data_IF_316315991670
#
_entry.id   IF_316315991670
#
_cell.length_a   1.000
_cell.length_b   1.000
_cell.length_c   1.000
_cell.angle_alpha   90.00
_cell.angle_beta   90.00
_cell.angle_gamma   90.00
#
_symmetry.space_group_name_H-M   'P 1'
#
loop_
_entity.id
_entity.type
_entity.pdbx_description
1 polymer ?
#
# COMPACT_ATOMS: atom_id res chain seq x y z
N UNK A 1 29.76 3.18 -61.34
CA UNK A 1 30.01 2.19 -59.83
C UNK A 1 28.95 2.98 -58.94
N UNK A 2 27.88 2.31 -58.40
CA UNK A 2 26.71 2.61 -57.41
C UNK A 2 26.65 1.61 -56.94
N UNK A 3 27.59 1.26 -55.47
CA UNK A 3 27.22 0.45 -54.70
C UNK A 3 25.63 0.26 -53.81
N UNK A 4 24.53 -0.32 -53.99
CA UNK A 4 23.38 -0.74 -53.61
C UNK A 4 23.75 -1.35 -52.14
N UNK A 5 23.43 -0.75 -51.10
CA UNK A 5 24.24 -1.37 -49.91
C UNK A 5 22.45 -2.07 -48.87
N UNK A 6 21.96 -2.90 -49.84
CA UNK A 6 21.15 -3.47 -49.31
C UNK A 6 20.79 -3.92 -47.75
N UNK A 7 20.69 -3.81 -46.45
CA UNK A 7 20.28 -3.88 -45.31
C UNK A 7 19.12 -4.46 -44.56
N UNK A 8 19.50 -5.53 -44.49
CA UNK A 8 18.39 -7.13 -44.23
C UNK A 8 18.26 -6.84 -42.59
N UNK A 9 16.91 -6.18 -42.79
CA UNK A 9 16.66 -5.64 -40.90
C UNK A 9 15.96 -7.40 -40.66
N UNK A 10 16.41 -7.56 -39.40
CA UNK A 10 16.09 -8.86 -38.81
C UNK A 10 14.71 -9.01 -38.57
N UNK A 11 14.06 -10.43 -38.16
CA UNK A 11 12.61 -10.62 -37.91
C UNK A 11 12.32 -10.42 -36.64
N UNK A 12 12.07 -9.06 -35.75
CA UNK A 12 11.46 -9.24 -34.54
C UNK A 12 10.22 -9.61 -34.82
N UNK A 13 10.12 -10.34 -33.61
CA UNK A 13 8.85 -11.03 -33.09
C UNK A 13 7.51 -10.53 -32.81
N UNK A 14 6.65 -10.75 -33.37
CA UNK A 14 5.00 -9.86 -33.44
C UNK A 14 4.37 -11.20 -32.06
N UNK A 15 4.67 -10.27 -30.88
CA UNK A 15 3.74 -10.04 -29.78
C UNK A 15 2.02 -9.57 -30.05
N UNK A 16 1.45 -10.47 -30.86
CA UNK A 16 -0.01 -9.65 -31.31
C UNK A 16 -0.86 -9.00 -29.68
N UNK A 17 -1.02 -7.77 -29.70
CA UNK A 17 -2.08 -7.38 -28.63
C UNK A 17 -3.73 -7.18 -29.55
N UNK A 18 -3.75 -8.71 -28.88
CA UNK A 18 -5.52 -8.79 -29.26
C UNK A 18 -6.35 -7.85 -28.85
N UNK A 19 -6.85 -6.64 -29.42
CA UNK A 19 -7.99 -5.57 -29.09
C UNK A 19 -9.33 -6.39 -28.57
N UNK A 20 -9.66 -7.04 -27.59
CA UNK A 20 -10.69 -6.95 -27.04
C UNK A 20 -11.82 -5.91 -27.06
N UNK A 21 -12.56 -6.00 -27.86
CA UNK A 21 -13.64 -4.46 -27.85
C UNK A 21 -14.87 -4.99 -27.06
N UNK A 22 -14.73 -4.90 -25.95
CA UNK A 22 -16.15 -5.12 -25.17
C UNK A 22 -17.38 -3.82 -25.64
N UNK A 23 -18.38 -4.65 -26.21
CA UNK A 23 -19.85 -3.86 -26.30
C UNK A 23 -20.03 -3.72 -24.80
N UNK A 24 -20.22 -2.62 -24.20
CA UNK A 24 -21.49 -2.24 -23.07
C UNK A 24 -22.85 -1.54 -24.24
N UNK A 25 -23.79 -2.58 -24.14
CA UNK A 25 -24.98 -2.36 -24.04
C UNK A 25 -25.56 -1.28 -22.82
N UNK A 26 -25.97 0.11 -23.21
CA UNK A 26 -26.49 1.09 -22.69
C UNK A 26 -28.11 0.93 -23.05
N UNK A 27 -28.48 0.05 -21.37
CA UNK A 27 -30.47 0.53 -21.43
C UNK A 27 -30.90 0.18 -19.96
N UNK A 28 -30.84 1.28 -19.30
CA UNK A 28 -31.09 1.40 -17.82
C UNK A 28 -31.95 2.77 -17.66
N UNK A 29 -33.32 2.95 -17.51
CA UNK A 29 -33.53 4.12 -16.98
C UNK A 29 -33.28 4.99 -15.52
N UNK A 30 -33.05 6.05 -15.57
CA UNK A 30 -32.54 6.28 -14.32
C UNK A 30 -33.89 7.11 -13.40
N UNK A 31 -34.21 6.69 -12.19
CA UNK A 31 -35.28 6.97 -11.29
C UNK A 31 -34.43 7.91 -10.35
N UNK A 32 -35.15 9.09 -10.27
CA UNK A 32 -34.36 9.84 -8.96
C UNK A 32 -35.03 9.66 -7.65
N UNK A 33 -34.25 9.43 -6.66
CA UNK A 33 -34.56 9.58 -5.24
C UNK A 33 -34.34 10.96 -4.30
N UNK A 34 -34.98 11.04 -3.50
CA UNK A 34 -35.66 12.35 -3.11
C UNK A 34 -34.69 12.60 -1.82
N UNK A 35 -34.84 14.12 -1.52
CA UNK A 35 -33.98 14.44 -1.07
C UNK A 35 -34.96 14.74 0.48
N UNK A 36 -34.60 14.35 1.49
CA UNK A 36 -34.85 14.63 2.75
C UNK A 36 -34.16 15.55 3.72
N UNK A 37 -34.50 16.51 3.35
CA UNK A 37 -33.97 17.78 4.21
C UNK A 37 -34.27 16.90 6.00
N UNK A 38 -33.16 17.48 7.15
CA UNK A 38 -33.76 17.44 8.52
C UNK A 38 -33.24 18.94 9.22
N UNK A 39 -34.05 19.04 9.95
CA UNK A 39 -33.37 20.38 10.26
C UNK A 39 -32.77 20.87 11.56
N UNK A 40 -33.00 22.16 11.68
CA UNK A 40 -32.46 23.02 12.57
C UNK A 40 -32.29 22.55 14.56
N UNK A 41 -32.17 22.25 15.52
CA UNK A 41 -32.43 22.47 16.55
C UNK A 41 -31.23 22.54 17.49
N UNK A 42 -31.54 23.83 18.25
CA UNK A 42 -30.73 24.60 19.08
C UNK A 42 -31.27 24.93 20.44
N UNK A 43 -30.68 25.51 21.35
CA UNK A 43 -29.44 24.81 22.04
C UNK A 43 -29.61 24.86 23.63
N UNK A 44 -28.76 24.66 24.82
CA UNK A 44 -28.88 24.89 26.15
C UNK A 44 -27.16 23.93 26.27
N UNK A 45 -26.49 24.09 27.88
CA UNK A 45 -26.26 25.40 28.56
C UNK A 45 -24.72 25.29 28.71
N UNK A 46 -24.42 26.38 29.16
CA UNK A 46 -23.13 26.60 29.70
C UNK A 46 -22.77 25.86 31.09
N UNK A 47 -22.00 25.23 31.49
CA UNK A 47 -21.56 24.78 32.74
C UNK A 47 -19.91 24.78 32.66
N UNK A 48 -19.14 25.83 33.18
CA UNK A 48 -17.86 25.71 33.38
C UNK A 48 -17.01 25.43 34.52
N UNK A 49 -16.26 24.31 34.16
CA UNK A 49 -15.06 23.88 35.86
C UNK A 49 -13.96 23.82 35.48
N UNK A 50 -13.03 24.83 35.40
CA UNK A 50 -11.84 24.50 35.96
C UNK A 50 -11.26 23.92 37.07
N UNK A 51 -10.80 22.66 36.25
CA UNK A 51 -9.86 21.87 37.10
C UNK A 51 -8.43 22.22 36.55
N UNK A 52 -7.13 23.09 37.73
CA UNK A 52 -5.83 22.56 37.25
C UNK A 52 -5.79 21.41 37.88
N UNK A 53 -4.66 20.91 37.14
CA UNK A 53 -4.29 19.60 37.46
C UNK A 53 -2.23 19.26 37.25
N UNK A 54 -1.61 19.70 37.59
CA UNK A 54 -0.18 19.65 37.59
C UNK A 54 0.61 18.85 37.73
N UNK A 55 0.18 18.14 36.85
CA UNK A 55 1.30 16.73 36.72
C UNK A 55 2.69 16.83 35.68
N UNK A 56 3.91 16.86 36.97
CA UNK A 56 4.83 16.64 35.72
C UNK A 56 5.14 15.20 35.08
N UNK A 57 5.95 15.29 34.27
CA UNK A 57 6.49 14.21 33.45
C UNK A 57 7.92 13.90 33.69
N UNK A 58 8.28 13.20 34.13
CA UNK A 58 10.11 12.82 34.45
C UNK A 58 10.91 12.45 33.03
N UNK A 59 11.88 13.20 32.45
CA UNK A 59 12.79 12.68 31.65
C UNK A 59 13.01 11.11 31.37
N UNK A 60 12.97 9.96 30.48
CA UNK A 60 13.29 8.68 30.61
C UNK A 60 15.07 8.65 30.48
N UNK A 61 15.65 8.36 31.12
CA UNK A 61 17.42 8.39 31.03
C UNK A 61 17.44 7.23 29.89
N UNK A 62 18.23 7.19 28.84
CA UNK A 62 18.71 6.38 28.40
C UNK A 62 19.92 5.16 28.86
N UNK A 63 19.79 4.56 29.58
CA UNK A 63 20.41 3.26 29.92
C UNK A 63 20.92 2.31 29.09
N UNK A 64 21.84 2.04 28.25
CA UNK A 64 22.30 1.53 27.23
C UNK A 64 22.70 0.25 28.30
N UNK A 65 22.18 -1.02 27.29
CA UNK A 65 22.61 -2.32 27.90
C UNK A 65 22.63 -3.30 26.97
N UNK A 66 23.71 -3.87 26.93
CA UNK A 66 24.29 -4.83 26.63
C UNK A 66 23.80 -5.94 25.48
N UNK A 67 24.20 -6.27 24.08
CA UNK A 67 23.10 -7.91 23.85
C UNK A 67 23.21 -8.41 24.52
N UNK A 68 22.70 -9.60 24.74
CA UNK A 68 22.65 -11.00 25.32
C UNK A 68 22.46 -11.81 24.06
N UNK A 69 23.81 -12.85 23.86
CA UNK A 69 23.64 -13.94 23.05
C UNK A 69 22.65 -14.89 23.14
N UNK A 70 21.87 -15.09 22.60
CA UNK A 70 20.54 -16.21 23.16
C UNK A 70 21.59 -17.55 21.56
N UNK A 71 22.06 -18.23 23.02
CA UNK A 71 22.64 -19.52 22.80
C UNK A 71 21.54 -20.27 22.50
N UNK A 72 20.91 -21.03 20.90
CA UNK A 72 19.83 -21.70 21.10
C UNK A 72 20.15 -23.28 22.10
N UNK A 73 19.65 -23.35 23.25
CA UNK A 73 19.40 -24.32 24.03
C UNK A 73 18.43 -25.59 23.37
N UNK A 74 18.68 -26.47 22.91
CA UNK A 74 18.35 -27.40 22.15
C UNK A 74 17.47 -29.06 23.18
N UNK A 75 16.47 -28.17 23.48
CA UNK A 75 15.84 -29.18 24.37
C UNK A 75 15.53 -30.62 23.79
N UNK A 76 16.11 -31.64 23.91
CA UNK A 76 15.26 -33.07 23.69
C UNK A 76 14.49 -33.54 24.50
N UNK A 77 13.22 -33.42 23.83
CA UNK A 77 12.05 -33.52 24.94
C UNK A 77 11.44 -35.03 24.30
N UNK A 78 12.70 -35.57 25.07
CA UNK A 78 12.12 -37.46 24.94
C UNK A 78 11.03 -37.94 26.00
N UNK A 79 9.92 -37.74 25.33
CA UNK A 79 8.96 -38.10 25.71
C UNK A 79 8.71 -39.35 25.91
N UNK A 80 8.31 -40.01 27.35
CA UNK A 80 8.50 -41.91 27.59
C UNK A 80 7.04 -41.91 27.26
N UNK A 81 6.39 -42.28 26.10
CA UNK A 81 4.92 -42.75 25.74
C UNK A 81 4.79 -43.77 26.84
N UNK A 82 4.26 -43.48 28.47
CA UNK A 82 3.65 -44.66 28.83
C UNK A 82 2.54 -44.95 28.71
N UNK A 83 1.84 -46.31 27.18
CA UNK A 83 1.38 -46.89 26.95
C UNK A 83 0.64 -47.69 28.35
N UNK A 84 0.03 -47.13 29.37
CA UNK A 84 -0.81 -47.90 30.10
C UNK A 84 -1.97 -49.06 29.48
N UNK A 85 -1.85 -50.49 29.00
CA UNK A 85 -2.98 -50.88 28.79
C UNK A 85 -4.10 -50.80 29.59
N UNK A 86 -5.30 -50.39 29.26
CA UNK A 86 -6.60 -50.32 29.75
C UNK A 86 -7.25 -51.67 29.87
N UNK A 87 -7.75 -52.03 31.16
CA UNK A 87 -8.26 -53.64 31.03
C UNK A 87 -9.31 -54.28 30.57
N UNK A 88 -9.18 -54.66 29.43
CA UNK A 88 -10.28 -55.00 28.77
C UNK A 88 -11.11 -56.15 29.77
N UNK A 89 -12.34 -55.40 30.36
CA UNK A 89 -13.60 -56.32 31.08
C UNK A 89 -14.13 -56.90 29.65
N UNK A 90 -14.19 -58.09 29.35
CA UNK A 90 -15.01 -59.56 28.85
C UNK A 90 -16.04 -59.40 29.51
N UNK A 91 -17.26 -58.09 28.98
CA UNK A 91 -18.58 -58.45 29.61
C UNK A 91 -19.25 -59.64 28.20
N UNK A 92 -18.76 -61.02 28.77
CA UNK A 92 -19.55 -62.23 28.09
C UNK A 92 -20.58 -62.56 28.63
N UNK A 93 -21.70 -62.58 27.45
CA UNK A 93 -23.48 -62.61 28.13
C UNK A 93 -23.56 -64.18 28.69
N UNK A 94 -23.51 -63.98 30.26
CA UNK A 94 -24.14 -65.21 31.23
C UNK A 94 -24.97 -65.31 30.83
N UNK A 95 -25.91 -66.58 30.06
CA UNK A 95 -27.43 -66.77 30.43
C UNK A 95 -27.14 -67.38 31.82
N UNK A 96 -28.27 -66.92 32.63
CA UNK A 96 -28.66 -67.46 33.58
C UNK A 96 -30.32 -66.81 34.13
N UNK A 97 -30.82 -68.13 34.27
CA UNK A 97 -32.25 -68.03 34.84
C UNK A 97 -33.74 -66.92 35.16
N UNK A 98 -34.37 -67.01 34.25
CA UNK A 98 -35.74 -65.37 34.59
C UNK A 98 -36.22 -66.06 36.27
N UNK A 99 -35.40 -65.93 37.07
CA UNK A 99 -36.15 -65.80 38.45
C UNK A 99 -36.03 -64.29 39.00
N UNK A 100 -37.16 -63.90 39.18
CA UNK A 100 -37.32 -62.17 38.98
C UNK A 100 -37.52 -61.94 40.75
N UNK A 101 -36.29 -61.47 40.82
CA UNK A 101 -36.14 -60.83 42.31
C UNK A 101 -36.69 -59.65 42.05
N UNK A 102 -37.63 -58.78 43.60
CA UNK A 102 -38.11 -57.98 42.86
C UNK A 102 -37.26 -56.55 42.93
N UNK A 103 -37.58 -56.24 42.61
CA UNK A 103 -36.87 -54.70 41.90
C UNK A 103 -37.46 -53.76 42.92
N UNK A 104 -36.37 -53.64 43.83
CA UNK A 104 -35.98 -52.61 44.95
C UNK A 104 -36.91 -51.19 44.67
N UNK A 105 -37.74 -50.83 45.65
CA UNK A 105 -38.30 -49.74 45.31
C UNK A 105 -37.56 -48.46 45.48
N UNK A 106 -36.88 -48.09 44.87
CA UNK A 106 -35.71 -47.13 44.56
C UNK A 106 -36.14 -45.85 45.89
N UNK A 107 -35.66 -45.68 46.55
CA UNK A 107 -35.80 -45.09 47.89
C UNK A 107 -36.21 -43.36 47.80
N UNK A 108 -35.99 -42.84 46.31
CA UNK A 108 -36.86 -41.39 45.69
C UNK A 108 -37.17 -41.79 44.24
N UNK A 109 -38.46 -40.95 44.36
CA UNK A 109 -39.09 -41.25 42.74
C UNK A 109 -38.43 -40.15 41.69
N UNK A 110 -38.08 -40.71 40.56
CA UNK A 110 -37.48 -40.43 39.17
C UNK A 110 -37.85 -39.16 39.11
N UNK A 111 -38.77 -38.58 39.29
CA UNK A 111 -39.50 -37.27 39.09
C UNK A 111 -38.79 -36.11 39.94
N UNK A 112 -38.98 -36.88 41.33
CA UNK A 112 -37.71 -35.55 42.25
C UNK A 112 -36.39 -35.00 42.05
N UNK A 113 -35.80 -36.05 41.34
CA UNK A 113 -34.37 -36.66 40.56
C UNK A 113 -34.18 -35.64 39.62
N UNK A 114 -35.03 -35.76 38.58
CA UNK A 114 -35.30 -34.79 37.47
C UNK A 114 -35.92 -33.44 37.58
N UNK A 115 -36.71 -32.93 38.33
CA UNK A 115 -37.55 -31.73 39.00
C UNK A 115 -35.74 -31.02 39.84
N UNK A 116 -35.14 -31.83 40.82
CA UNK A 116 -34.08 -31.14 40.80
C UNK A 116 -33.06 -31.24 40.41
N UNK A 117 -32.54 -32.03 38.86
CA UNK A 117 -31.97 -31.34 37.87
C UNK A 117 -31.93 -30.54 36.96
N UNK A 118 -33.28 -30.06 37.31
CA UNK A 118 -34.19 -28.75 36.28
C UNK A 118 -33.60 -27.84 36.96
N UNK A 119 -33.90 -27.81 38.10
CA UNK A 119 -34.10 -26.46 39.63
C UNK A 119 -32.27 -26.20 39.36
N UNK A 120 -31.04 -27.13 39.19
CA UNK A 120 -30.09 -26.64 39.32
C UNK A 120 -29.42 -26.69 37.95
N UNK A 121 -29.93 -26.62 36.83
CA UNK A 121 -29.52 -26.52 35.51
C UNK A 121 -28.65 -27.35 35.67
N UNK A 122 -28.58 -28.78 35.64
CA UNK A 122 -27.45 -29.82 35.76
C UNK A 122 -27.87 -30.23 34.16
N UNK A 123 -26.33 -30.72 33.69
CA UNK A 123 -26.40 -31.63 32.22
C UNK A 123 -27.10 -32.96 32.23
N UNK A 124 -26.92 -33.22 31.14
CA UNK A 124 -27.16 -34.99 30.69
C UNK A 124 -26.98 -35.62 31.70
N UNK A 125 -25.41 -35.94 31.80
CA UNK A 125 -24.54 -36.63 32.02
C UNK A 125 -24.17 -36.68 33.86
N UNK A 126 -24.50 -35.00 34.32
CA UNK A 126 -24.61 -35.32 35.91
C UNK A 126 -26.24 -35.52 36.42
N UNK A 127 -27.53 -35.43 35.49
CA UNK A 127 -28.38 -35.99 35.21
C UNK A 127 -28.63 -37.35 35.90
N UNK A 128 -27.73 -38.05 34.42
CA UNK A 128 -27.54 -39.17 34.63
C UNK A 128 -26.94 -39.92 35.98
N UNK A 129 -25.84 -39.28 36.30
CA UNK A 129 -25.14 -39.78 37.51
C UNK A 129 -26.12 -39.41 39.01
N UNK A 130 -27.06 -38.19 39.03
CA UNK A 130 -28.04 -38.04 40.22
C UNK A 130 -29.11 -39.56 40.44
N UNK A 131 -29.66 -39.90 39.24
CA UNK A 131 -30.22 -41.27 39.11
C UNK A 131 -29.65 -42.37 39.31
N UNK A 132 -27.98 -42.62 39.24
CA UNK A 132 -27.59 -43.81 39.54
C UNK A 132 -27.41 -43.69 40.63
N UNK A 133 -26.87 -42.37 41.73
CA UNK A 133 -26.37 -42.36 42.76
C UNK A 133 -27.63 -42.77 43.65
N UNK A 134 -29.15 -42.32 42.93
CA UNK A 134 -30.32 -42.72 44.25
C UNK A 134 -30.27 -44.61 43.81
N UNK A 135 -30.08 -45.07 43.29
CA UNK A 135 -29.83 -46.43 42.25
C UNK A 135 -29.42 -47.20 43.17
N UNK A 136 -28.06 -46.76 43.44
CA UNK A 136 -26.87 -47.30 44.13
C UNK A 136 -27.35 -47.10 45.91
N UNK A 137 -27.52 -46.22 46.25
CA UNK A 137 -27.99 -45.57 47.86
C UNK A 137 -28.99 -46.60 48.42
N UNK A 138 -29.82 -46.98 47.06
CA UNK A 138 -31.15 -47.97 47.43
C UNK A 138 -31.11 -49.48 47.54
N UNK A 139 -29.62 -49.44 47.80
CA UNK A 139 -29.41 -51.35 47.85
C UNK A 139 -29.31 -51.22 49.16
N UNK A 140 -29.52 -52.78 49.50
CA UNK A 140 -29.54 -53.32 50.70
C UNK A 140 -28.35 -53.05 51.81
N UNK A 141 -27.72 -52.46 53.07
CA UNK A 141 -29.14 -52.03 53.66
C UNK A 141 -29.19 -50.47 52.61
N UNK A 142 -30.63 -49.89 52.25
CA UNK A 142 -30.99 -48.94 51.71
C UNK A 142 -30.90 -47.25 53.02
N UNK A 143 -30.33 -46.79 52.37
CA UNK A 143 -30.18 -45.15 53.08
C UNK A 143 -31.82 -44.71 53.12
N UNK A 144 -32.27 -44.00 53.97
CA UNK A 144 -33.26 -43.45 54.47
C UNK A 144 -33.70 -42.83 53.69
N UNK A 145 -34.61 -42.11 53.17
CA UNK A 145 -35.17 -41.14 51.95
C UNK A 145 -34.74 -40.29 52.57
N UNK A 146 -34.49 -39.33 53.99
CA UNK A 146 -34.39 -37.88 54.51
C UNK A 146 -32.69 -38.13 53.90
N UNK A 147 -31.56 -39.42 54.46
CA UNK A 147 -30.61 -38.58 53.91
C UNK A 147 -30.49 -39.07 52.72
N UNK A 148 -30.68 -40.20 51.35
CA UNK A 148 -30.73 -39.59 50.35
C UNK A 148 -30.81 -38.44 50.03
N UNK A 149 -32.18 -37.88 50.19
CA UNK A 149 -32.36 -36.53 49.91
C UNK A 149 -31.37 -35.45 50.02
N UNK A 150 -30.94 -35.50 50.86
CA UNK A 150 -29.74 -34.82 51.80
C UNK A 150 -28.88 -34.72 50.74
N UNK A 151 -28.25 -36.14 50.76
CA UNK A 151 -26.73 -36.22 49.72
C UNK A 151 -27.16 -35.80 48.20
N UNK A 152 -28.36 -35.94 47.60
CA UNK A 152 -28.99 -35.76 46.64
C UNK A 152 -28.49 -34.24 45.98
N UNK A 153 -29.13 -33.50 46.85
CA UNK A 153 -29.56 -32.12 46.89
C UNK A 153 -27.95 -31.67 47.27
N UNK A 154 -26.43 -31.80 47.64
CA UNK A 154 -25.52 -31.95 47.66
C UNK A 154 -24.79 -32.02 46.47
N UNK A 155 -25.05 -33.42 46.23
CA UNK A 155 -24.62 -33.66 45.04
C UNK A 155 -24.67 -32.66 43.51
N UNK A 156 -26.02 -32.35 43.46
CA UNK A 156 -27.32 -31.43 42.18
C UNK A 156 -26.03 -29.89 43.06
N UNK A 157 -25.93 -29.25 44.32
CA UNK A 157 -25.40 -27.83 44.60
C UNK A 157 -24.05 -28.10 43.99
N UNK A 158 -22.78 -29.40 44.38
CA UNK A 158 -21.26 -29.41 43.67
C UNK A 158 -21.80 -29.13 42.08
N UNK A 159 -22.44 -30.22 41.42
CA UNK A 159 -22.41 -29.80 40.28
C UNK A 159 -22.90 -28.56 39.54
N UNK A 160 -23.96 -27.97 40.16
CA UNK A 160 -24.23 -26.44 39.77
C UNK A 160 -23.65 -25.85 40.12
N UNK A 161 -22.41 -25.70 41.21
CA UNK A 161 -21.11 -24.88 41.10
C UNK A 161 -20.21 -25.08 39.71
N UNK A 162 -19.96 -26.37 39.75
CA UNK A 162 -19.06 -26.39 38.41
C UNK A 162 -19.44 -26.13 37.34
N UNK A 163 -20.44 -26.08 36.89
CA UNK A 163 -21.23 -25.49 35.66
C UNK A 163 -21.25 -24.28 35.43
N UNK A 164 -21.43 -23.21 36.96
CA UNK A 164 -21.08 -22.01 37.03
C UNK A 164 -19.56 -21.25 36.99
N UNK A 165 -18.74 -22.05 37.30
CA UNK A 165 -16.95 -21.68 37.21
C UNK A 165 -16.92 -22.05 35.72
N UNK A 166 -17.36 -23.34 34.97
CA UNK A 166 -17.06 -23.47 33.96
C UNK A 166 -17.84 -22.34 33.24
N UNK A 167 -18.98 -22.14 33.10
CA UNK A 167 -19.48 -20.87 32.11
C UNK A 167 -18.42 -19.77 32.51
N UNK A 168 -18.15 -19.49 33.81
CA UNK A 168 -17.63 -18.24 33.67
C UNK A 168 -16.24 -18.25 33.44
N UNK A 169 -15.16 -19.70 33.91
CA UNK A 169 -14.20 -19.92 32.72
C UNK A 169 -13.77 -19.56 31.21
N UNK A 170 -15.36 -20.15 30.59
CA UNK A 170 -15.59 -19.84 29.30
C UNK A 170 -15.73 -18.25 28.28
N UNK A 171 -16.32 -17.68 29.48
CA UNK A 171 -16.66 -16.74 29.40
C UNK A 171 -14.92 -15.75 29.56
N UNK A 172 -15.01 -15.81 30.38
CA UNK A 172 -13.41 -14.89 30.55
C UNK A 172 -12.18 -15.59 29.30
N UNK A 173 -12.42 -16.70 29.06
CA UNK A 173 -11.74 -17.37 27.80
C UNK A 173 -11.95 -16.54 26.68
N UNK A 174 -13.25 -16.40 26.93
CA UNK A 174 -13.71 -15.29 25.24
C UNK A 174 -13.21 -14.16 25.05
N UNK A 175 -13.56 -13.19 26.35
CA UNK A 175 -13.39 -11.90 26.73
C UNK A 175 -12.24 -11.51 26.48
N UNK A 176 -10.97 -12.29 26.94
CA UNK A 176 -9.74 -12.03 26.53
C UNK A 176 -9.09 -12.54 25.44
N UNK A 177 -9.89 -13.33 24.95
CA UNK A 177 -9.41 -13.94 22.99
C UNK A 177 -10.01 -13.14 22.24
N UNK A 178 -11.30 -12.20 22.53
CA UNK A 178 -11.86 -10.92 21.98
C UNK A 178 -10.52 -9.78 21.97
N UNK A 179 -10.29 -9.40 23.04
CA UNK A 179 -9.25 -8.27 23.51
C UNK A 179 -8.00 -8.73 23.07
N UNK A 180 -7.42 -9.55 22.68
CA UNK A 180 -5.97 -9.82 21.94
C UNK A 180 -6.36 -10.21 20.64
N UNK A 181 -7.43 -10.24 19.97
CA UNK A 181 -7.75 -9.96 18.61
C UNK A 181 -7.47 -8.58 18.07
N UNK A 182 -8.43 -8.12 19.16
CA UNK A 182 -8.82 -6.26 18.89
C UNK A 182 -7.20 -5.42 18.83
N UNK A 183 -6.54 -5.81 19.71
CA UNK A 183 -5.06 -5.51 20.03
C UNK A 183 -4.09 -5.75 18.98
N UNK A 184 -4.25 -6.77 18.19
CA UNK A 184 -3.58 -7.27 17.33
C UNK A 184 -4.36 -6.74 15.89
N UNK A 185 -5.51 -6.67 15.35
CA UNK A 185 -5.70 -5.80 14.44
C UNK A 185 -5.56 -4.25 14.34
N UNK A 186 -5.52 -3.45 15.90
CA UNK A 186 -5.25 -1.93 16.03
C UNK A 186 -4.10 -1.95 15.79
N UNK A 187 -3.07 -3.41 16.07
CA UNK A 187 -1.28 -2.89 16.13
C UNK A 187 -1.03 -2.91 14.36
N UNK A 188 -1.93 -3.84 13.97
CA UNK A 188 -1.65 -3.95 12.44
C UNK A 188 -2.29 -2.89 11.67
N UNK A 189 -3.42 -2.21 12.17
CA UNK A 189 -3.92 -1.05 11.54
C UNK A 189 -3.04 0.06 11.76
N UNK A 190 -2.40 0.41 12.53
CA UNK A 190 -1.38 1.44 12.75
C UNK A 190 -0.02 0.96 12.27
N UNK A 191 0.88 -0.17 12.38
CA UNK A 191 1.79 -0.26 11.44
C UNK A 191 1.32 -0.55 10.09
N UNK A 192 0.14 -0.47 10.01
CA UNK A 192 -0.09 -0.05 8.19
C UNK A 192 -0.59 1.45 7.82
N UNK A 193 -0.56 2.02 8.37
CA UNK A 193 -0.89 3.70 8.95
C UNK A 193 0.60 4.09 8.39
N UNK A 194 1.64 3.61 9.04
CA UNK A 194 3.16 4.32 9.01
C UNK A 194 3.88 3.65 8.09
N UNK A 195 2.94 3.09 6.95
CA UNK A 195 3.97 2.43 5.48
C UNK A 195 4.42 3.35 4.82
N UNK A 196 6.00 3.26 4.47
CA UNK A 196 6.99 3.98 3.73
C UNK A 196 7.49 3.12 2.97
N UNK A 197 8.03 3.29 2.01
CA UNK A 197 8.66 2.67 0.50
C UNK A 197 10.29 2.66 1.31
N UNK A 198 10.63 1.52 1.30
CA UNK A 198 12.03 1.36 1.65
C UNK A 198 12.74 2.10 -0.05
N UNK A 199 14.25 2.20 0.90
CA UNK A 199 15.23 3.30 -0.21
C UNK A 199 15.23 2.48 -1.04
N UNK A 200 15.69 0.93 -1.13
CA UNK A 200 16.09 -0.06 -2.43
C UNK A 200 14.37 -0.09 -3.33
N UNK A 201 13.04 0.00 -2.85
CA UNK A 201 12.21 0.13 -3.30
C UNK A 201 12.02 1.49 -4.08
N UNK A 202 12.23 2.69 -3.42
CA UNK A 202 12.55 3.98 -3.87
C UNK A 202 13.83 4.44 -4.74
N UNK A 203 14.54 2.97 -4.80
CA UNK A 203 15.54 3.58 -6.17
C UNK A 203 15.08 2.66 -7.69
N UNK A 204 14.54 1.41 -7.05
CA UNK A 204 13.81 0.19 -8.38
C UNK A 204 12.76 1.00 -9.45
N UNK A 205 11.83 1.39 -8.24
CA UNK A 205 11.05 2.78 -8.81
C UNK A 205 11.50 4.30 -9.37
N UNK A 206 12.61 4.80 -9.13
CA UNK A 206 13.20 5.97 -9.64
C UNK A 206 14.18 5.32 -11.34
N UNK A 207 14.60 4.08 -10.79
CA UNK A 207 15.51 3.56 -12.21
C UNK A 207 14.34 3.17 -13.03
N UNK A 208 13.39 2.54 -12.88
CA UNK A 208 12.26 1.90 -14.04
C UNK A 208 11.79 3.21 -14.70
N UNK A 209 11.46 4.58 -13.53
CA UNK A 209 11.11 5.61 -14.20
C UNK A 209 11.81 6.29 -15.50
N UNK A 210 13.22 6.18 -14.70
CA UNK A 210 14.33 7.14 -15.58
C UNK A 210 14.50 6.32 -17.21
N UNK A 211 14.47 4.67 -17.02
CA UNK A 211 14.61 3.97 -18.49
C UNK A 211 13.08 4.09 -19.13
N UNK A 212 12.10 4.55 -18.54
CA UNK A 212 10.99 4.75 -19.36
C UNK A 212 10.91 5.76 -19.99
N UNK A 213 11.74 7.09 -19.59
CA UNK A 213 11.67 8.23 -20.03
C UNK A 213 12.43 8.59 -21.00
N UNK A 214 13.59 7.47 -20.90
CA UNK A 214 14.54 7.43 -22.40
C UNK A 214 14.27 7.32 -23.69
N UNK A 215 13.33 6.00 -23.11
CA UNK A 215 12.71 4.88 -24.18
C UNK A 215 12.48 5.53 -25.71
N UNK A 216 13.09 5.26 -26.70
CA UNK A 216 12.80 5.62 -28.08
C UNK A 216 11.82 5.87 -28.45
N UNK A 217 11.25 4.95 -28.21
CA UNK A 217 9.76 4.96 -29.25
C UNK A 217 8.77 5.81 -28.15
N UNK A 218 8.84 7.11 -26.88
CA UNK A 218 8.32 7.83 -25.82
C UNK A 218 7.53 8.96 -26.71
N UNK A 219 6.14 9.13 -26.64
CA UNK A 219 5.18 10.17 -27.08
C UNK A 219 4.88 10.58 -25.97
N UNK A 220 4.71 10.56 -24.98
CA UNK A 220 3.91 11.49 -23.74
C UNK A 220 4.50 11.03 -22.49
N UNK A 221 5.14 12.09 -21.96
CA UNK A 221 6.07 12.26 -20.93
C UNK A 221 5.64 12.75 -19.87
N UNK A 222 4.10 13.33 -19.35
CA UNK A 222 3.46 13.88 -19.03
C UNK A 222 2.88 12.33 -17.73
N UNK A 223 2.65 11.38 -18.76
CA UNK A 223 1.71 10.06 -18.38
C UNK A 223 2.42 8.87 -17.98
N UNK A 224 4.02 9.14 -17.93
CA UNK A 224 4.90 8.01 -17.65
C UNK A 224 4.84 7.68 -15.92
N UNK A 225 4.45 8.10 -14.98
CA UNK A 225 3.97 7.45 -13.66
C UNK A 225 2.71 6.44 -13.88
N UNK A 226 1.97 6.87 -14.91
CA UNK A 226 0.62 5.41 -15.04
C UNK A 226 1.28 4.43 -16.11
N UNK A 227 2.17 5.21 -16.90
CA UNK A 227 2.36 3.71 -17.66
C UNK A 227 3.06 2.74 -16.82
N UNK A 228 4.41 3.20 -16.04
CA UNK A 228 4.88 3.01 -14.52
C UNK A 228 3.86 2.21 -13.99
N UNK A 229 3.14 2.52 -13.43
CA UNK A 229 1.87 1.45 -12.55
C UNK A 229 1.12 0.56 -13.01
N UNK A 230 1.43 0.02 -14.52
CA UNK A 230 1.39 -0.98 -15.71
C UNK A 230 2.59 -2.19 -15.07
N UNK A 231 3.70 -1.39 -15.35
CA UNK A 231 5.03 -2.33 -15.00
C UNK A 231 4.94 -2.80 -13.86
N UNK A 232 4.73 -1.93 -12.84
CA UNK A 232 5.01 -2.29 -11.16
C UNK A 232 3.80 -3.11 -11.46
N UNK A 233 3.04 -3.17 -11.78
CA UNK A 233 1.62 -4.86 -11.69
C UNK A 233 1.97 -5.49 -12.22
N UNK A 234 3.32 -5.92 -13.15
CA UNK A 234 3.69 -7.25 -14.00
C UNK A 234 5.06 -7.62 -13.55
N UNK A 235 5.43 -6.96 -13.03
CA UNK A 235 7.51 -6.95 -12.50
C UNK A 235 7.14 -7.26 -10.82
N UNK A 236 6.23 -7.03 -10.56
CA UNK A 236 6.83 -6.59 -9.03
C UNK A 236 7.85 -7.10 -7.63
N UNK A 237 7.65 -8.47 -8.38
CA UNK A 237 8.90 -9.55 -7.86
C UNK A 237 9.89 -8.91 -8.04
N UNK A 238 10.72 -8.67 -9.24
CA UNK A 238 12.08 -8.06 -9.43
C UNK A 238 12.01 -6.60 -8.91
N UNK A 239 11.13 -5.86 -9.17
CA UNK A 239 11.16 -4.60 -8.19
C UNK A 239 11.26 -4.89 -6.82
N UNK A 240 11.09 -5.72 -5.79
CA UNK A 240 10.65 -6.03 -4.83
C UNK A 240 9.61 -5.06 -4.32
N UNK A 241 8.48 -4.62 -4.58
CA UNK A 241 7.28 -4.21 -4.50
C UNK A 241 6.31 -5.40 -4.05
N UNK A 242 5.75 -6.53 -4.17
CA UNK A 242 5.42 -7.53 -3.58
C UNK A 242 4.32 -7.11 -2.39
N UNK A 243 5.20 -6.41 -1.48
CA UNK A 243 4.28 -6.20 -0.09
C UNK A 243 3.63 -4.66 -0.31
N UNK A 244 3.56 -4.44 -1.61
CA UNK A 244 3.02 -3.12 -1.83
C UNK A 244 1.77 -3.35 -2.74
N UNK A 245 2.26 -3.94 -4.22
CA UNK A 245 1.18 -4.04 -5.00
C UNK A 245 -0.09 -5.34 -4.68
N UNK A 246 -1.15 -5.00 -4.19
CA UNK A 246 -2.30 -5.88 -3.69
C UNK A 246 -2.92 -4.86 -2.79
N UNK A 247 -2.26 -4.21 -1.77
CA UNK A 247 -2.67 -3.23 -0.91
C UNK A 247 -2.73 -1.55 -1.69
N UNK A 248 -4.42 -1.72 -1.16
CA UNK A 248 -4.93 -0.04 -1.97
C UNK A 248 -4.18 1.10 -1.41
N UNK A 249 -4.01 1.27 0.08
CA UNK A 249 -3.32 2.18 1.13
C UNK A 249 -1.79 2.01 0.07
N UNK A 250 -1.10 1.30 0.36
CA UNK A 250 0.43 0.95 -0.41
C UNK A 250 0.64 1.21 -1.73
N UNK A 251 -0.32 1.03 -2.69
CA UNK A 251 -0.79 1.76 -3.86
C UNK A 251 -0.67 2.63 -4.01
N UNK A 252 -1.35 3.71 -3.21
CA UNK A 252 -1.66 5.35 -3.42
C UNK A 252 -0.39 5.79 -2.80
N UNK A 253 0.50 5.17 -2.00
CA UNK A 253 1.37 5.76 -1.33
C UNK A 253 2.92 5.52 -2.62
N UNK A 254 2.48 4.03 -3.13
CA UNK A 254 3.71 4.13 -4.34
C UNK A 254 3.27 5.29 -5.59
N UNK A 255 1.84 5.26 -5.93
CA UNK A 255 1.64 6.14 -6.87
C UNK A 255 1.99 7.85 -6.66
N UNK A 256 1.90 7.83 -5.26
CA UNK A 256 2.17 9.07 -5.25
C UNK A 256 3.88 9.39 -5.40
N UNK A 257 4.82 8.75 -4.71
CA UNK A 257 6.29 8.30 -5.15
C UNK A 257 6.16 8.67 -6.05
N UNK A 258 5.81 7.60 -6.99
CA UNK A 258 6.12 7.34 -8.50
C UNK A 258 5.99 8.90 -9.21
N UNK A 259 4.41 9.59 -9.26
CA UNK A 259 4.78 10.64 -9.33
C UNK A 259 5.43 11.79 -9.00
N UNK A 260 5.72 11.96 -7.85
CA UNK A 260 6.97 13.21 -7.50
C UNK A 260 8.34 12.78 -7.70
N UNK A 261 8.78 11.42 -8.33
CA UNK A 261 9.81 10.92 -8.96
C UNK A 261 10.01 11.65 -10.29
N UNK A 262 9.23 11.20 -11.20
CA UNK A 262 8.65 11.43 -12.23
C UNK A 262 8.83 12.83 -12.50
N UNK A 263 8.08 13.32 -12.32
CA UNK A 263 8.76 15.15 -12.05
C UNK A 263 9.68 15.24 -11.93
N UNK A 264 10.65 15.08 -11.17
CA UNK A 264 11.83 15.66 -11.02
C UNK A 264 12.82 14.70 -12.00
N UNK A 265 12.46 13.83 -12.77
CA UNK A 265 13.41 12.86 -13.57
C UNK A 265 13.25 13.93 -15.33
N UNK A 266 11.59 14.31 -15.56
CA UNK A 266 10.63 14.85 -16.70
C UNK A 266 12.07 16.49 -16.24
N UNK A 267 12.03 17.57 -15.03
CA UNK A 267 12.46 18.53 -14.98
C UNK A 267 14.29 18.42 -14.73
N UNK A 268 14.53 17.25 -14.89
CA UNK A 268 15.95 17.16 -14.37
C UNK A 268 16.55 16.83 -16.42
N UNK A 269 15.66 16.18 -17.30
CA UNK A 269 15.97 15.92 -18.63
C UNK A 269 15.74 17.14 -19.42
N UNK A 270 14.33 17.87 -18.65
CA UNK A 270 14.32 19.09 -19.65
C UNK A 270 15.60 20.05 -19.51
N UNK A 271 16.39 20.21 -18.03
CA UNK A 271 17.18 21.05 -18.17
C UNK A 271 18.39 20.46 -18.93
N UNK A 272 18.54 19.52 -18.84
CA UNK A 272 19.86 18.67 -19.80
C UNK A 272 19.73 18.69 -21.44
N UNK A 273 18.49 19.01 -22.04
CA UNK A 273 17.92 19.43 -23.28
C UNK A 273 18.56 20.39 -23.52
N UNK A 274 18.41 22.08 -22.94
CA UNK A 274 18.27 23.10 -22.81
C UNK A 274 19.93 23.63 -22.85
N UNK A 275 20.52 23.09 -21.80
CA UNK A 275 21.76 22.68 -21.77
C UNK A 275 23.02 22.18 -23.06
N UNK A 276 22.52 21.06 -23.37
CA UNK A 276 22.86 20.40 -24.52
C UNK A 276 23.18 21.26 -25.37
N UNK A 277 22.23 21.82 -25.77
CA UNK A 277 21.60 22.78 -27.18
C UNK A 277 22.49 24.45 -26.80
N UNK A 278 22.61 24.87 -25.48
CA UNK A 278 22.48 26.84 -25.44
C UNK A 278 23.56 26.52 -23.70
N UNK A 279 24.59 27.25 -24.02
CA UNK A 279 25.45 27.36 -22.79
C UNK A 279 26.91 26.65 -22.29
N UNK A 280 27.43 27.20 -21.42
CA UNK A 280 29.28 26.66 -21.61
C UNK A 280 28.62 24.79 -21.86
N UNK A 281 27.82 24.25 -21.66
CA UNK A 281 28.05 22.71 -21.69
C UNK A 281 27.42 22.46 -22.76
N UNK A 282 27.47 23.00 -24.12
CA UNK A 282 26.29 22.76 -25.31
C UNK A 282 27.28 22.04 -26.01
N UNK A 283 27.06 20.48 -26.71
CA UNK A 283 27.53 19.19 -27.13
C UNK A 283 27.03 18.87 -28.65
N UNK A 284 27.71 18.13 -29.21
CA UNK A 284 26.92 17.24 -30.68
C UNK A 284 25.52 16.20 -29.85
N UNK A 285 24.85 16.05 -30.61
CA UNK A 285 23.84 15.12 -30.34
C UNK A 285 24.57 13.73 -29.96
N UNK A 286 25.24 13.30 -30.53
CA UNK A 286 25.68 11.42 -30.79
C UNK A 286 26.18 11.77 -28.86
N UNK A 287 27.07 12.75 -28.27
CA UNK A 287 27.49 12.68 -27.18
C UNK A 287 26.33 13.20 -25.42
N UNK A 288 25.55 13.99 -25.98
CA UNK A 288 24.55 14.29 -25.52
C UNK A 288 23.47 12.96 -25.21
N UNK A 289 23.23 12.00 -26.54
CA UNK A 289 22.68 10.90 -26.34
C UNK A 289 23.51 9.88 -25.14
N UNK A 290 24.44 9.80 -26.07
CA UNK A 290 25.55 8.66 -24.87
C UNK A 290 25.27 8.97 -23.29
N UNK A 291 25.50 10.46 -23.10
CA UNK A 291 25.16 10.80 -21.46
C UNK A 291 24.31 10.68 -20.86
N UNK A 292 23.23 10.81 -21.73
CA UNK A 292 21.66 10.96 -21.08
C UNK A 292 21.19 9.33 -20.86
N UNK A 293 21.98 8.50 -21.87
CA UNK A 293 21.97 6.86 -21.90
C UNK A 293 22.83 6.35 -20.36
N UNK A 294 23.70 6.68 -20.03
CA UNK A 294 24.60 6.52 -18.84
C UNK A 294 23.68 7.46 -17.53
N UNK A 295 23.00 8.39 -17.81
CA UNK A 295 21.91 9.08 -16.40
C UNK A 295 20.95 8.45 -16.56
N UNK A 296 20.09 7.78 -17.49
CA UNK A 296 18.64 7.64 -17.70
C UNK A 296 18.31 5.59 -17.77
N UNK A 297 19.42 5.28 -19.06
CA UNK A 297 19.24 4.59 -19.43
C UNK A 297 19.59 2.99 -18.14
N UNK A 298 19.08 1.90 -18.02
CA UNK A 298 19.24 0.57 -16.98
C UNK A 298 20.63 -0.05 -17.80
N UNK A 299 21.57 -0.01 -16.75
CA UNK A 299 22.98 -0.65 -17.42
C UNK A 299 23.50 0.29 -18.62
N UNK A 300 23.56 1.17 -18.90
CA UNK A 300 24.27 2.69 -19.63
C UNK A 300 24.05 1.95 -20.79
N UNK A 301 24.13 2.39 -21.80
CA UNK A 301 23.95 2.78 -23.20
C UNK A 301 25.14 1.81 -24.12
N UNK A 302 25.60 0.54 -23.71
CA UNK A 302 27.15 -0.24 -23.88
C UNK A 302 27.85 0.88 -24.57
N UNK A 303 28.53 0.00 -25.60
CA UNK A 303 29.70 0.99 -26.14
C UNK A 303 29.10 2.07 -27.52
N UNK A 304 28.15 1.34 -28.27
CA UNK A 304 27.01 2.18 -29.04
C UNK A 304 26.00 2.50 -28.87
N UNK A 305 25.51 3.64 -28.78
CA UNK A 305 24.02 3.97 -28.50
C UNK A 305 23.53 3.97 -30.05
N UNK A 306 21.93 2.71 -29.50
CA UNK A 306 21.81 2.99 -30.67
C UNK A 306 20.79 3.90 -31.72
N UNK A 307 20.89 4.09 -33.10
CA UNK A 307 20.66 5.35 -33.93
C UNK A 307 18.99 5.93 -33.51
N UNK A 308 17.72 4.79 -32.99
CA UNK A 308 16.73 5.26 -32.65
C UNK A 308 16.85 6.12 -31.33
N UNK A 309 17.70 6.08 -29.96
CA UNK A 309 18.04 6.79 -29.89
C UNK A 309 18.42 8.39 -29.92
N UNK A 310 19.33 8.39 -30.41
CA UNK A 310 20.26 9.24 -30.95
C UNK A 310 18.98 10.55 -31.96
N UNK A 311 18.42 9.57 -32.49
CA UNK A 311 16.93 9.87 -33.91
C UNK A 311 16.51 11.04 -32.13
N UNK A 312 15.59 10.00 -31.59
CA UNK A 312 15.04 11.00 -30.85
C UNK A 312 14.94 11.96 -29.63
N UNK A 313 16.60 11.77 -28.93
CA UNK A 313 17.01 13.39 -28.64
C UNK A 313 17.52 14.00 -29.44
N UNK A 314 17.77 13.93 -31.08
CA UNK A 314 17.69 14.93 -31.85
C UNK A 314 16.48 15.76 -31.93
N UNK A 315 15.54 15.13 -31.88
CA UNK A 315 13.74 15.21 -31.98
C UNK A 315 13.47 16.46 -30.62
N UNK A 316 14.00 16.19 -29.52
CA UNK A 316 13.60 16.59 -28.14
C UNK A 316 14.00 18.29 -28.30
N UNK A 317 15.88 17.99 -28.83
CA UNK A 317 16.54 19.25 -29.24
C UNK A 317 16.04 20.31 -29.97
N UNK A 318 15.50 19.89 -31.05
CA UNK A 318 14.30 20.57 -31.93
C UNK A 318 13.41 21.12 -31.39
N UNK A 319 12.37 20.50 -30.38
CA UNK A 319 11.42 21.09 -30.26
C UNK A 319 11.97 21.86 -29.26
N UNK A 320 13.04 21.94 -28.11
CA UNK A 320 13.67 23.15 -27.59
C UNK A 320 13.83 24.18 -27.53
N UNK A 321 14.20 24.17 -28.79
CA UNK A 321 15.58 25.12 -29.56
C UNK A 321 13.94 25.97 -30.32
N UNK A 322 13.08 25.15 -31.30
CA UNK A 322 11.55 25.91 -31.48
C UNK A 322 10.99 26.54 -30.19
N UNK A 323 11.13 26.48 -29.28
CA UNK A 323 10.17 26.59 -28.09
C UNK A 323 11.55 26.87 -26.84
N UNK A 324 12.14 28.43 -27.17
CA UNK A 324 12.94 28.66 -26.30
C UNK A 324 12.11 29.59 -24.84
N UNK A 325 10.58 29.88 -24.93
CA UNK A 325 10.00 30.42 -24.16
C UNK A 325 9.25 29.10 -22.95
N UNK A 326 9.44 28.27 -23.20
CA UNK A 326 8.73 27.15 -22.45
C UNK A 326 9.88 27.18 -21.07
N UNK A 327 11.17 27.46 -21.65
CA UNK A 327 12.52 27.40 -20.32
C UNK A 327 12.64 28.16 -19.27
N UNK A 328 12.49 27.21 -18.34
CA UNK A 328 12.35 27.91 -17.18
C UNK A 328 10.83 28.25 -16.41
N UNK A 329 10.39 27.64 -17.22
CA UNK A 329 8.54 27.46 -16.99
C UNK A 329 8.56 26.25 -15.96
N UNK A 330 8.29 26.78 -15.10
CA UNK A 330 8.08 25.02 -13.74
C UNK A 330 7.15 24.68 -14.37
N UNK A 331 6.99 22.83 -14.72
CA UNK A 331 5.61 22.33 -14.18
C UNK A 331 5.32 22.91 -13.03
N UNK A 332 4.20 23.28 -12.95
CA UNK A 332 2.96 23.73 -11.93
C UNK A 332 2.87 22.65 -11.35
N UNK A 333 2.98 21.74 -10.50
CA UNK A 333 2.83 20.81 -9.93
C UNK A 333 1.13 21.46 -9.52
N UNK A 334 1.03 20.45 -9.94
CA UNK A 334 -0.78 20.90 -9.03
C UNK A 334 -0.70 20.24 -8.25
N UNK A 335 -0.46 21.62 -6.85
CA UNK A 335 -0.76 21.49 -5.59
C UNK A 335 -2.46 20.75 -5.67
N UNK A 336 -2.32 19.14 -5.47
CA UNK A 336 -3.31 18.66 -5.38
C UNK A 336 -3.01 19.06 -3.72
N UNK A 337 -4.22 19.51 -2.95
CA UNK A 337 -4.14 19.76 -1.66
C UNK A 337 -4.74 18.83 -0.68
N UNK A 338 -4.02 17.43 -1.03
CA UNK A 338 -4.09 16.00 -0.31
C UNK A 338 -3.06 16.50 0.54
N UNK A 339 -3.88 17.42 1.52
CA UNK A 339 -2.75 17.52 2.77
C UNK A 339 -2.65 16.24 3.55
N UNK A 340 -1.93 15.04 2.68
CA UNK A 340 -1.38 13.69 3.25
C UNK A 340 0.17 14.21 4.24
N UNK A 341 -0.02 15.66 4.63
CA UNK A 341 1.00 15.89 5.80
C UNK A 341 0.02 15.46 7.22
N UNK A 342 -0.42 14.25 7.56
CA UNK A 342 0.14 13.54 8.79
C UNK A 342 1.02 13.20 9.27
N UNK A 343 2.14 14.11 9.11
CA UNK A 343 3.28 14.31 9.88
C UNK A 343 1.85 14.88 11.35
N UNK A 344 2.26 13.93 12.75
CA UNK A 344 1.36 13.65 13.65
C UNK A 344 2.11 14.63 14.97
N UNK A 345 2.84 15.50 14.55
CA UNK A 345 3.21 16.94 15.23
C UNK A 345 2.07 17.63 15.34
N UNK A 346 1.53 17.37 17.06
CA UNK A 346 0.53 18.03 17.93
C UNK A 346 1.62 19.44 18.23
N UNK A 347 1.26 20.24 17.37
CA UNK A 347 1.46 21.63 17.48
C UNK A 347 -0.09 22.04 18.20
N UNK A 348 0.54 22.36 19.70
CA UNK A 348 -0.65 23.20 20.48
C UNK A 348 -1.53 24.21 19.43
N UNK A 349 -2.77 24.09 19.26
CA UNK A 349 -3.40 25.03 18.97
C UNK A 349 -3.11 26.28 19.81
N UNK A 350 -3.05 27.81 19.13
CA UNK A 350 -2.48 28.98 19.40
C UNK A 350 -4.31 29.83 19.20
N UNK A 351 -5.00 29.82 20.36
CA UNK A 351 -6.17 30.51 20.23
C UNK A 351 -6.07 31.55 19.57
N UNK A 352 -6.96 31.88 18.64
CA UNK A 352 -6.69 33.80 17.66
C UNK A 352 -8.40 33.88 17.48
N UNK A 353 -9.05 34.79 17.86
CA UNK A 353 -10.45 35.03 17.62
C UNK A 353 -10.96 35.07 16.07
N UNK A 354 -12.19 34.33 16.31
CA UNK A 354 -12.78 34.96 14.89
C UNK A 354 -12.75 36.32 14.54
N UNK A 355 -13.61 37.10 13.51
CA UNK A 355 -14.54 36.64 13.31
C UNK A 355 -14.55 37.70 11.64
N UNK A 356 -13.88 37.12 10.52
CA UNK A 356 -13.99 37.41 9.18
C UNK A 356 -14.35 36.17 8.23
N UNK A 357 -15.74 36.15 7.55
CA UNK A 357 -16.25 34.86 6.44
C UNK A 357 -15.06 34.80 5.22
N UNK A 358 -14.61 34.03 4.81
CA UNK A 358 -13.12 34.25 3.71
C UNK A 358 -14.00 34.23 2.32
N UNK A 359 -14.03 36.09 1.76
CA UNK A 359 -14.14 36.34 0.43
C UNK A 359 -14.14 35.58 -0.60
N UNK A 360 -14.99 34.88 -0.93
CA UNK A 360 -14.71 33.87 -2.17
C UNK A 360 -13.96 34.52 -3.41
N UNK A 361 -12.99 34.72 -3.57
CA UNK A 361 -12.39 35.60 -4.97
C UNK A 361 -12.87 34.98 -6.09
N UNK A 362 -13.32 35.44 -7.44
CA UNK A 362 -13.84 34.25 -7.91
C UNK A 362 -12.91 34.22 -8.51
N UNK A 363 -12.48 32.78 -9.14
CA UNK A 363 -11.53 31.91 -10.51
C UNK A 363 -11.66 31.93 -11.65
N UNK A 364 -11.24 33.37 -12.35
CA UNK A 364 -11.32 34.30 -13.25
C UNK A 364 -10.01 32.84 -14.04
N UNK A 365 -10.26 32.07 -14.32
CA UNK A 365 -9.46 31.02 -14.79
C UNK A 365 -8.54 31.36 -16.48
N UNK A 366 -7.52 32.27 -16.39
CA UNK A 366 -6.46 32.26 -17.13
C UNK A 366 -6.15 30.98 -17.86
N UNK A 367 -6.12 30.47 -18.98
CA UNK A 367 -5.01 29.77 -19.73
C UNK A 367 -3.98 29.30 -19.24
N UNK A 368 -3.68 28.33 -18.25
CA UNK A 368 -2.66 27.68 -17.65
C UNK A 368 -1.73 27.59 -18.63
N UNK A 369 -0.47 28.70 -18.32
CA UNK A 369 0.69 28.66 -19.53
C UNK A 369 1.21 26.88 -19.13
N UNK A 370 1.47 26.37 -20.73
CA UNK A 370 1.98 25.18 -20.88
C UNK A 370 3.06 24.92 -20.39
N UNK A 371 3.83 24.08 -19.49
CA UNK A 371 4.90 23.48 -18.95
C UNK A 371 5.42 22.73 -20.25
N UNK A 372 7.07 22.94 -20.58
CA UNK A 372 7.39 22.04 -21.60
C UNK A 372 6.99 21.19 -22.26
N UNK A 373 7.22 19.64 -20.90
CA UNK A 373 6.65 18.37 -21.11
C UNK A 373 5.30 18.24 -21.64
N UNK A 374 4.01 18.93 -21.28
CA UNK A 374 2.70 19.34 -21.70
C UNK A 374 3.12 19.73 -23.52
N UNK A 375 3.75 20.81 -23.50
CA UNK A 375 3.34 21.09 -24.96
C UNK A 375 4.37 19.85 -26.04
N UNK A 376 5.13 19.40 -25.18
CA UNK A 376 6.06 17.90 -26.35
C UNK A 376 4.73 17.08 -26.23
N UNK A 377 4.06 16.55 -25.39
CA UNK A 377 2.92 15.39 -25.80
C UNK A 377 1.69 16.39 -26.37
N UNK A 378 1.79 17.44 -26.36
CA UNK A 378 0.41 17.86 -27.22
C UNK A 378 1.20 17.98 -29.08
N UNK A 379 2.28 18.42 -28.99
CA UNK A 379 3.12 18.32 -30.23
C UNK A 379 2.86 16.81 -30.84
N UNK A 380 3.50 16.11 -29.85
CA UNK A 380 3.65 14.34 -30.41
C UNK A 380 2.64 13.73 -30.79
N UNK A 381 1.07 14.27 -30.55
CA UNK A 381 0.13 13.75 -31.03
C UNK A 381 -0.40 14.19 -32.49
N UNK A 382 0.00 15.51 -32.80
CA UNK A 382 -0.14 16.18 -33.81
C UNK A 382 0.69 15.75 -34.65
N UNK A 383 2.43 15.49 -34.66
CA UNK A 383 3.39 14.79 -35.84
C UNK A 383 3.09 13.67 -35.75
N UNK A 384 2.29 13.11 -34.88
CA UNK A 384 1.78 11.33 -35.21
C UNK A 384 1.18 11.87 -36.14
N UNK A 385 0.08 12.12 -35.92
CA UNK A 385 -1.31 12.33 -37.24
C UNK A 385 -0.95 12.67 -38.25
N UNK A 386 0.44 13.89 -38.42
CA UNK A 386 0.77 14.18 -39.56
C UNK A 386 1.61 13.59 -40.34
N UNK A 387 2.74 12.52 -39.92
CA UNK A 387 3.40 11.88 -40.48
C UNK A 387 4.03 10.30 -39.90
N UNK A 388 2.92 9.63 -39.43
CA UNK A 388 2.02 8.75 -39.03
C UNK A 388 2.72 7.86 -37.77
N UNK A 389 1.76 6.76 -36.92
CA UNK A 389 2.52 6.18 -35.77
C UNK A 389 3.79 5.37 -35.64
N UNK A 390 4.76 5.85 -36.74
CA UNK A 390 5.99 4.43 -36.43
C UNK A 390 7.06 5.59 -37.02
N UNK A 391 8.29 5.76 -36.55
CA UNK A 391 9.47 6.61 -36.70
C UNK A 391 10.27 6.45 -38.17
N UNK A 392 9.80 5.00 -38.64
CA UNK A 392 10.17 4.20 -40.04
C UNK A 392 9.92 4.62 -41.03
N UNK A 393 8.51 5.55 -40.87
CA UNK A 393 7.69 5.79 -42.14
C UNK A 393 8.81 6.79 -43.04
N UNK A 394 8.55 7.16 -43.94
CA UNK A 394 9.33 8.14 -44.99
C UNK A 394 9.11 9.42 -44.70
N UNK A 395 8.31 10.00 -43.99
CA UNK A 395 7.99 10.85 -43.83
C UNK A 395 8.59 11.48 -42.06
N UNK A 396 9.15 10.58 -41.43
CA UNK A 396 9.65 10.88 -39.96
C UNK A 396 11.01 10.46 -39.85
N UNK A 397 11.67 9.74 -41.47
CA UNK A 397 12.72 10.02 -41.65
C UNK A 397 13.25 10.90 -42.36
N UNK A 398 12.57 11.76 -43.09
CA UNK A 398 12.99 12.66 -43.51
C UNK A 398 13.19 14.19 -42.72
N UNK A 399 12.05 14.62 -41.70
CA UNK A 399 12.49 15.00 -40.84
C UNK A 399 13.45 14.72 -39.68
N UNK A 400 13.93 13.34 -39.54
CA UNK A 400 14.80 13.18 -38.65
C UNK A 400 16.42 13.36 -39.36
N UNK A 401 16.64 13.38 -41.07
CA UNK A 401 17.37 14.00 -41.25
C UNK A 401 18.04 15.26 -41.40
N UNK A 402 16.53 16.11 -41.96
CA UNK A 402 16.75 17.19 -41.90
C UNK A 402 17.03 18.01 -40.83
N UNK A 403 16.77 17.19 -39.10
CA UNK A 403 17.00 17.59 -37.90
C UNK A 403 18.57 16.93 -37.66
N UNK A 404 18.58 15.79 -37.48
CA UNK A 404 20.09 15.98 -37.68
C UNK A 404 21.37 16.63 -39.11
N UNK A 405 21.11 16.99 -39.86
CA UNK A 405 21.65 17.83 -40.95
C UNK A 405 21.89 19.24 -40.26
N UNK A 406 20.45 19.73 -39.35
CA UNK A 406 20.33 20.83 -38.71
C UNK A 406 21.72 21.19 -37.57
N UNK A 407 21.46 19.89 -36.98
CA UNK A 407 22.35 19.44 -35.72
C UNK A 407 23.94 19.27 -35.54
N UNK A 408 23.95 18.48 -37.13
CA UNK A 408 25.74 18.48 -37.75
C UNK A 408 26.27 20.48 -38.01
N UNK A 409 25.28 20.95 -39.30
CA UNK A 409 25.47 22.39 -38.99
C UNK A 409 26.14 23.08 -38.26
N UNK A 410 25.32 23.24 -37.21
CA UNK A 410 25.44 24.14 -35.57
C UNK A 410 26.57 23.40 -34.95
N UNK A 411 27.03 22.21 -35.25
CA UNK A 411 28.21 21.86 -34.06
C UNK A 411 29.01 21.09 -35.47
N UNK A 412 29.33 21.83 -36.53
CA UNK A 412 30.58 21.90 -37.16
C UNK A 412 31.58 22.50 -36.18
N UNK A 413 32.57 21.77 -36.65
CA UNK A 413 34.36 22.71 -36.16
C UNK A 413 34.48 24.41 -36.22
N UNK A 414 34.39 24.53 -37.93
CA UNK A 414 34.41 25.82 -38.33
C UNK A 414 33.39 26.68 -37.74
N UNK A 415 32.77 26.53 -37.31
CA UNK A 415 32.44 27.35 -36.09
C UNK A 415 32.73 27.93 -35.27
N UNK A 416 34.64 27.77 -34.68
CA UNK A 416 35.16 27.89 -33.74
C UNK A 416 35.93 29.35 -33.71
N UNK A 417 35.07 29.94 -34.68
CA UNK A 417 35.64 31.58 -35.05
C UNK A 417 34.55 32.31 -34.28
N UNK A 418 33.77 31.70 -33.91
CA UNK A 418 32.90 32.72 -32.33
C UNK A 418 33.41 32.66 -31.25
N UNK A 419 34.75 32.52 -31.02
CA UNK A 419 35.06 32.75 -29.96
C UNK A 419 35.77 34.34 -29.29
N UNK A 420 35.10 35.41 -30.21
CA UNK A 420 35.27 36.70 -29.49
C UNK A 420 34.27 36.40 -27.98
N UNK A 421 34.86 36.75 -26.81
CA UNK A 421 34.39 36.22 -25.03
C UNK A 421 32.98 37.85 -25.20
N UNK A 422 32.33 37.22 -25.14
CA UNK A 422 30.89 38.01 -24.69
C UNK A 422 31.06 38.70 -23.68
N UNK A 423 31.37 40.20 -23.36
CA UNK A 423 31.51 40.62 -22.44
C UNK A 423 31.30 40.34 -20.86
N UNK A 424 31.89 40.15 -20.00
CA UNK A 424 31.09 39.51 -19.32
C UNK A 424 30.36 40.21 -18.17
N UNK A 425 29.17 40.09 -18.35
CA UNK A 425 28.22 41.40 -17.87
C UNK A 425 28.30 41.44 -16.25
N UNK A 426 28.97 42.21 -15.70
CA UNK A 426 29.33 42.53 -14.48
C UNK A 426 28.10 42.51 -13.87
N UNK A 427 27.74 41.56 -13.14
CA UNK A 427 26.27 41.09 -12.01
C UNK A 427 27.38 42.13 -10.59
N UNK A 428 26.65 42.81 -10.37
CA UNK A 428 26.49 43.54 -9.03
C UNK A 428 26.88 42.98 -8.12
N UNK A 429 27.47 42.16 -7.34
CA UNK A 429 27.76 41.75 -6.44
C UNK A 429 27.26 42.82 -5.07
N UNK A 430 26.20 42.22 -4.80
CA UNK A 430 25.41 42.96 -4.06
C UNK A 430 25.22 41.93 -2.84
N UNK A 431 26.39 41.44 -2.44
CA UNK A 431 26.29 40.41 -1.11
C UNK A 431 26.75 41.38 0.19
N UNK A 432 26.25 42.24 0.84
CA UNK A 432 25.62 42.92 2.23
C UNK A 432 24.70 42.87 2.95
N UNK A 433 24.83 42.57 4.25
CA UNK A 433 24.12 42.35 5.21
C UNK A 433 22.86 41.11 4.76
N UNK A 434 22.64 40.07 5.99
CA UNK A 434 22.14 39.67 6.81
C UNK A 434 22.37 38.60 7.83
N UNK A 435 23.07 38.85 8.74
CA UNK A 435 23.43 37.61 9.67
C UNK A 435 24.10 38.35 10.75
N UNK A 436 23.53 38.63 11.81
CA UNK A 436 23.53 38.98 13.14
C UNK A 436 22.14 38.68 13.99
#
# INVERSE_FOLDING_TARGET
MTSNTDIFFSQESRISNSTTTFGMDHDQPYTPLLTRSFATVSPTPDTGYHSQSSYNTPTPSMQSTAPMTMTPQAESFDSPFISSPAPSVDLSPTNSDPNTEAFTTAVLPVSTIDNLASQFKLTKVQRANCHLFVQIGSQPPALTCSDMSTRLFLLATMYAKENKDDIRNQVERTEGASDYKGLLDDMKSRMSGVFTLTQEQQMSVRVQLADMLFEKSRTSFCKIHIDAKLYFKRDKVFLKLENVIGDTTREKILNSRASRIGSRLRHQMMNEIYQSISGPTRKPVHEFAREMGLKYMRGGPGSTIEKGFIAHKAILRRFAREHPELHGKSETERADNDDDSHDFRVTSVSDRDADEPPTKRPKTSKPKAKHFWGAVDEWFVEQLDKRGNNFNTVQWQTYINETMTIEEKLFSKDSDECKEPLPLRKVPVSLSRLLT
#
